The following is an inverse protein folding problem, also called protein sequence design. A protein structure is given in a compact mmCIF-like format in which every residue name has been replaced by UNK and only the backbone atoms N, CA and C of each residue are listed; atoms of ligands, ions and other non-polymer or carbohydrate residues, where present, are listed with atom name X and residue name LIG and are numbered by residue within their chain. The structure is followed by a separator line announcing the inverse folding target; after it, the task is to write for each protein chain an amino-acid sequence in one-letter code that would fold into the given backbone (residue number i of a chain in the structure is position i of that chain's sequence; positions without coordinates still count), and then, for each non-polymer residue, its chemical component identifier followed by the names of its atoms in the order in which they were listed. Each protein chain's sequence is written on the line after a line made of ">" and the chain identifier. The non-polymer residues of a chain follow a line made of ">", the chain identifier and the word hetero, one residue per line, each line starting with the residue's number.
data_IF_915972847042
#
_entry.id   IF_915972847042
#
_cell.length_a   1.000
_cell.length_b   1.000
_cell.length_c   1.000
_cell.angle_alpha   90.00
_cell.angle_beta   90.00
_cell.angle_gamma   90.00
#
_symmetry.space_group_name_H-M   'P 1'
#
loop_
_entity.id
_entity.type
_entity.pdbx_description
1 polymer ?
#
# COMPACT_ATOMS: atom_id res chain seq x y z
N UNK A 1 -9.02 14.63 -12.00
CA UNK A 1 -8.83 13.63 -13.16
C UNK A 1 -7.76 13.48 -13.62
N UNK A 2 -7.25 12.25 -13.92
CA UNK A 2 -6.04 11.41 -14.43
C UNK A 2 -5.92 10.65 -15.42
N UNK A 3 -5.21 10.36 -16.48
CA UNK A 3 -5.32 8.94 -17.50
C UNK A 3 -2.97 9.16 -17.47
N UNK A 4 -3.19 7.66 -17.47
CA UNK A 4 -2.28 6.79 -18.13
C UNK A 4 -2.46 6.01 -19.11
N UNK A 5 -1.28 5.70 -19.76
CA UNK A 5 -1.20 4.67 -20.56
C UNK A 5 0.38 4.31 -20.63
N UNK A 6 0.77 2.57 -20.68
CA UNK A 6 1.81 1.99 -21.16
C UNK A 6 1.36 1.69 -22.20
N UNK A 7 3.18 1.07 -22.64
CA UNK A 7 3.40 0.12 -23.62
C UNK A 7 4.59 -0.36 -23.21
N UNK A 8 4.81 -1.97 -23.05
CA UNK A 8 5.79 -2.71 -22.51
C UNK A 8 6.57 -3.68 -23.77
N UNK A 9 7.23 -4.15 -23.75
CA UNK A 9 7.70 -4.90 -24.16
C UNK A 9 8.54 -5.33 -23.55
N UNK A 10 8.92 -7.05 -23.54
CA UNK A 10 9.80 -7.78 -22.79
C UNK A 10 10.64 -8.22 -23.69
N UNK A 11 11.86 -8.07 -23.74
CA UNK A 11 12.70 -9.02 -24.43
C UNK A 11 13.79 -9.02 -23.62
N UNK A 12 13.49 -10.86 -22.75
CA UNK A 12 14.18 -11.03 -21.40
C UNK A 12 15.51 -11.76 -21.89
N UNK A 13 15.78 -11.56 -23.17
CA UNK A 13 17.30 -11.26 -23.22
C UNK A 13 18.02 -13.16 -23.39
N UNK A 14 18.75 -13.01 -23.68
CA UNK A 14 19.82 -14.16 -24.57
C UNK A 14 21.03 -13.81 -23.18
N UNK A 15 21.08 -14.76 -22.58
CA UNK A 15 21.91 -15.33 -21.64
C UNK A 15 22.74 -16.46 -22.55
N UNK A 16 24.38 -15.56 -22.18
CA UNK A 16 25.21 -16.71 -23.23
C UNK A 16 25.12 -18.45 -22.32
N UNK A 17 24.44 -19.30 -23.57
CA UNK A 17 24.65 -20.44 -23.32
C UNK A 17 23.44 -20.82 -23.35
N UNK A 18 21.85 -19.78 -23.64
CA UNK A 18 20.73 -20.05 -23.64
C UNK A 18 20.53 -20.58 -24.91
N UNK A 19 18.91 -20.87 -25.17
CA UNK A 19 18.16 -20.50 -26.46
C UNK A 19 17.90 -19.18 -26.84
N UNK A 20 17.59 -18.45 -27.54
CA UNK A 20 16.62 -17.29 -27.64
C UNK A 20 15.72 -17.25 -27.68
N UNK A 21 15.04 -16.53 -27.02
CA UNK A 21 13.48 -16.44 -26.94
C UNK A 21 12.81 -16.91 -28.40
N UNK A 22 11.77 -17.56 -28.96
CA UNK A 22 11.10 -17.29 -29.64
C UNK A 22 9.82 -16.47 -30.27
N UNK A 23 9.95 -16.03 -28.77
CA UNK A 23 8.38 -14.91 -29.20
C UNK A 23 8.90 -13.85 -27.63
N UNK A 24 8.43 -12.80 -27.99
CA UNK A 24 8.62 -11.27 -27.20
C UNK A 24 7.34 -11.03 -26.81
N UNK A 25 6.97 -11.35 -25.20
CA UNK A 25 6.05 -10.79 -24.80
C UNK A 25 5.74 -8.70 -24.78
N UNK A 26 4.31 -8.56 -24.95
CA UNK A 26 4.11 -7.49 -25.06
C UNK A 26 2.96 -6.99 -24.64
N UNK A 27 2.75 -5.88 -23.85
CA UNK A 27 1.73 -5.18 -22.89
C UNK A 27 1.32 -4.07 -23.66
N UNK A 28 0.31 -3.80 -23.69
CA UNK A 28 -0.57 -2.36 -23.24
C UNK A 28 -1.43 -1.84 -22.32
N UNK A 29 -1.25 -1.34 -21.11
CA UNK A 29 -2.56 -1.18 -19.86
C UNK A 29 -2.58 0.51 -20.14
N UNK A 30 -3.87 0.66 -19.88
CA UNK A 30 -4.38 2.32 -19.66
C UNK A 30 -4.95 2.33 -18.35
N UNK A 31 -4.97 3.42 -17.64
CA UNK A 31 -5.98 3.92 -16.51
C UNK A 31 -6.50 5.26 -16.38
N UNK A 32 -7.99 5.63 -15.86
CA UNK A 32 -8.45 6.77 -16.11
C UNK A 32 -8.89 6.88 -14.42
N UNK A 33 -8.48 8.21 -13.98
CA UNK A 33 -9.59 7.83 -13.47
C UNK A 33 -10.36 9.25 -12.72
N UNK A 34 -10.75 9.08 -11.68
CA UNK A 34 -12.06 10.90 -11.40
C UNK A 34 -11.72 10.49 -9.83
N UNK A 35 -11.91 11.89 -9.05
CA UNK A 35 -11.28 12.10 -8.08
C UNK A 35 -12.17 12.85 -7.36
N UNK A 36 -12.99 13.17 -6.33
CA UNK A 36 -13.39 14.56 -6.19
C UNK A 36 -13.35 14.42 -4.46
N UNK A 37 -13.69 15.34 -3.74
CA UNK A 37 -13.77 15.64 -2.12
C UNK A 37 -14.20 16.85 -1.55
N UNK A 38 -14.94 16.96 -0.90
CA UNK A 38 -15.11 18.51 -0.15
C UNK A 38 -14.99 18.08 1.18
N UNK A 39 -14.46 19.35 2.01
CA UNK A 39 -14.08 19.28 3.11
C UNK A 39 -15.33 20.87 3.87
N UNK A 40 -15.79 20.35 5.18
CA UNK A 40 -16.69 21.39 5.48
C UNK A 40 -16.44 21.28 7.23
N UNK A 41 -16.59 22.44 7.71
CA UNK A 41 -17.01 22.73 9.16
C UNK A 41 -18.46 23.21 9.26
N UNK A 42 -19.20 22.30 10.16
CA UNK A 42 -20.59 22.37 10.17
C UNK A 42 -20.63 22.74 11.61
N UNK A 43 -19.76 22.98 12.42
CA UNK A 43 -19.90 23.61 13.97
C UNK A 43 -18.52 23.43 14.25
N UNK A 44 -18.27 24.73 15.88
CA UNK A 44 -16.89 25.00 16.12
C UNK A 44 -16.50 23.33 16.53
N UNK A 45 -15.00 23.57 16.13
CA UNK A 45 -14.10 22.11 15.93
C UNK A 45 -14.18 20.96 15.19
N UNK A 46 -15.14 20.94 14.54
CA UNK A 46 -15.37 20.27 14.05
C UNK A 46 -15.30 20.63 12.45
N UNK A 47 -14.39 19.11 11.40
CA UNK A 47 -14.31 18.79 9.90
C UNK A 47 -15.06 17.72 9.70
N UNK A 48 -15.77 18.11 8.56
CA UNK A 48 -16.05 16.45 7.80
C UNK A 48 -15.76 16.51 6.31
N UNK A 49 -15.35 15.70 6.11
CA UNK A 49 -14.91 15.46 4.26
C UNK A 49 -15.54 14.02 4.14
N UNK A 50 -16.19 14.45 2.64
CA UNK A 50 -16.71 13.12 1.89
C UNK A 50 -16.37 13.25 0.55
N UNK A 51 -15.94 12.15 0.25
CA UNK A 51 -16.04 12.22 -1.55
C UNK A 51 -16.09 11.17 -1.93
N UNK A 52 -15.64 11.12 -3.87
CA UNK A 52 -15.64 9.83 -4.13
C UNK A 52 -14.92 9.82 -5.13
N UNK A 53 -14.05 8.28 -5.25
CA UNK A 53 -13.32 7.97 -6.28
C UNK A 53 -13.91 6.79 -7.24
N UNK A 54 -13.66 7.52 -8.55
CA UNK A 54 -13.47 6.00 -9.94
C UNK A 54 -12.69 5.87 -10.32
N UNK A 55 -11.93 4.58 -11.04
CA UNK A 55 -11.02 4.43 -11.41
C UNK A 55 -11.57 2.89 -12.60
N UNK A 56 -11.37 3.52 -13.99
CA UNK A 56 -10.98 2.66 -14.81
C UNK A 56 -9.74 1.86 -15.12
N UNK A 57 -9.24 0.42 -15.45
CA UNK A 57 -7.63 0.62 -15.68
C UNK A 57 -8.10 -1.01 -16.34
N UNK A 58 -7.11 -1.46 -17.05
CA UNK A 58 -7.03 -2.72 -17.63
C UNK A 58 -5.73 -2.62 -18.92
N UNK A 59 -5.94 -3.81 -19.47
CA UNK A 59 -4.91 -4.22 -20.18
C UNK A 59 -4.75 -5.30 -21.43
N UNK A 60 -4.48 -5.03 -22.33
CA UNK A 60 -4.02 -6.17 -23.20
C UNK A 60 -2.76 -6.58 -23.31
N UNK A 61 -2.76 -8.15 -23.20
CA UNK A 61 -1.14 -8.54 -23.68
C UNK A 61 -1.17 -9.46 -24.78
N UNK A 62 0.04 -9.92 -25.15
CA UNK A 62 -0.10 -10.70 -26.35
C UNK A 62 1.53 -10.96 -26.79
N UNK A 63 1.98 -12.32 -27.12
CA UNK A 63 3.10 -12.72 -27.47
C UNK A 63 3.41 -12.40 -29.12
N UNK A 64 4.60 -11.61 -29.30
CA UNK A 64 4.94 -12.07 -31.09
C UNK A 64 6.19 -12.56 -31.30
N UNK A 65 5.66 -13.69 -31.91
CA UNK A 65 6.57 -14.50 -32.81
C UNK A 65 7.72 -14.22 -33.28
N UNK A 66 9.12 -14.10 -33.21
CA UNK A 66 10.13 -13.80 -33.57
C UNK A 66 11.08 -14.49 -33.81
N UNK A 67 11.19 -15.98 -33.92
CA UNK A 67 11.81 -17.47 -34.45
C UNK A 67 10.62 -18.28 -34.51
N UNK A 68 10.86 -19.14 -35.60
CA UNK A 68 10.39 -20.48 -35.25
C UNK A 68 10.45 -21.34 -34.26
N UNK A 69 9.46 -21.67 -33.84
CA UNK A 69 9.66 -22.76 -32.70
C UNK A 69 8.79 -24.25 -33.31
N UNK A 70 9.42 -25.33 -33.28
CA UNK A 70 9.39 -26.61 -34.13
C UNK A 70 8.15 -27.22 -33.18
N UNK A 71 8.36 -26.47 -31.54
CA UNK A 71 7.77 -27.46 -30.75
C UNK A 71 5.57 -27.16 -31.26
N UNK A 72 5.71 -25.54 -31.81
CA UNK A 72 4.48 -25.14 -31.93
C UNK A 72 4.07 -25.02 -33.69
N UNK A 73 3.88 -26.00 -34.45
CA UNK A 73 3.48 -26.10 -35.65
C UNK A 73 2.15 -25.21 -35.99
N UNK A 74 2.68 -24.14 -37.30
CA UNK A 74 1.52 -23.52 -37.79
C UNK A 74 1.80 -21.82 -37.06
N UNK A 75 2.76 -21.59 -36.77
CA UNK A 75 3.09 -20.39 -36.06
C UNK A 75 4.28 -19.91 -37.28
N UNK A 76 3.96 -18.28 -37.46
CA UNK A 76 4.91 -17.90 -38.28
C UNK A 76 5.06 -16.23 -37.80
N UNK A 77 6.72 -16.40 -38.31
CA UNK A 77 7.30 -14.66 -37.83
C UNK A 77 6.56 -13.68 -37.98
N UNK A 78 6.05 -12.84 -36.98
CA UNK A 78 5.50 -11.82 -36.65
C UNK A 78 4.45 -11.98 -36.55
N UNK A 79 3.57 -13.39 -36.31
CA UNK A 79 2.31 -13.48 -35.46
C UNK A 79 2.36 -12.86 -34.48
N UNK A 80 0.93 -12.65 -33.79
CA UNK A 80 0.74 -12.06 -32.63
C UNK A 80 -0.60 -13.30 -32.15
N UNK A 81 -0.10 -13.72 -30.59
CA UNK A 81 -0.83 -14.62 -30.00
C UNK A 81 -1.03 -13.73 -29.12
N UNK A 82 -2.65 -14.05 -28.90
CA UNK A 82 -3.45 -13.03 -27.78
C UNK A 82 -2.91 -13.41 -26.46
N UNK A 83 -2.64 -13.08 -25.44
CA UNK A 83 -2.73 -13.04 -24.06
C UNK A 83 -3.84 -13.20 -23.57
N UNK A 84 -3.71 -11.64 -22.15
CA UNK A 84 -4.63 -11.74 -21.73
C UNK A 84 -5.36 -10.50 -22.14
N UNK A 85 -6.75 -9.95 -21.80
CA UNK A 85 -7.31 -8.60 -22.00
C UNK A 85 -8.61 -9.06 -21.31
N UNK A 86 -8.31 -7.74 -20.39
CA UNK A 86 -9.41 -7.35 -19.39
C UNK A 86 -9.27 -6.15 -18.92
N UNK A 87 -10.18 -5.65 -18.26
CA UNK A 87 -11.09 -3.93 -18.14
C UNK A 87 -11.82 -4.23 -16.47
N UNK A 88 -11.49 -3.60 -15.98
CA UNK A 88 -12.02 -3.72 -14.21
C UNK A 88 -12.62 -1.93 -14.07
N UNK A 89 -13.16 -1.62 -13.19
CA UNK A 89 -13.86 -0.44 -12.44
C UNK A 89 -13.26 -0.86 -11.49
N UNK A 90 -13.46 0.47 -10.04
CA UNK A 90 -13.26 0.69 -9.49
C UNK A 90 -14.07 1.84 -8.75
N UNK A 91 -14.65 1.96 -7.93
CA UNK A 91 -15.62 2.93 -7.22
C UNK A 91 -15.45 2.72 -5.51
N UNK A 92 -15.60 4.08 -5.34
CA UNK A 92 -15.46 4.22 -3.42
C UNK A 92 -16.08 5.52 -3.57
N UNK A 93 -16.80 5.33 -1.99
CA UNK A 93 -17.35 6.29 -1.48
C UNK A 93 -17.15 6.61 0.33
N UNK A 94 -16.34 7.96 0.66
CA UNK A 94 -16.07 7.82 2.02
C UNK A 94 -16.83 9.04 2.27
N UNK A 95 -16.76 8.97 3.77
CA UNK A 95 -17.07 10.12 4.82
C UNK A 95 -15.86 10.08 6.04
N UNK A 96 -15.44 11.19 6.02
CA UNK A 96 -14.29 11.14 7.09
C UNK A 96 -14.70 12.35 8.17
N UNK A 97 -15.07 12.06 9.21
CA UNK A 97 -15.38 13.06 10.36
C UNK A 97 -14.26 13.42 11.65
N UNK A 98 -13.95 14.75 11.77
CA UNK A 98 -13.19 15.14 12.87
C UNK A 98 -13.59 15.80 13.48
N UNK A 99 -14.11 15.70 15.19
CA UNK A 99 -14.01 16.67 16.41
C UNK A 99 -12.96 16.66 17.52
N UNK A 100 -12.87 17.98 17.34
CA UNK A 100 -11.79 18.49 19.16
C UNK A 100 -13.43 19.26 19.60
N UNK A 101 -12.82 18.05 20.53
CA UNK A 101 -14.42 17.42 21.46
C UNK A 101 -14.17 18.86 22.69
N UNK A 102 -12.90 18.73 22.77
CA UNK A 102 -12.73 20.02 23.63
C UNK A 102 -11.10 20.42 23.77
N UNK A 103 -10.08 21.13 24.71
CA UNK A 103 -8.94 20.91 24.46
C UNK A 103 -7.94 20.59 24.70
N UNK A 104 -8.25 19.41 25.50
CA UNK A 104 -7.76 18.37 25.31
C UNK A 104 -7.66 16.79 24.45
N UNK A 105 -9.24 16.75 24.09
CA UNK A 105 -9.28 15.80 23.76
C UNK A 105 -9.81 15.88 22.01
N UNK A 106 -9.33 15.07 21.03
CA UNK A 106 -10.17 15.07 19.67
C UNK A 106 -10.32 13.89 18.74
N UNK A 107 -11.47 13.48 18.14
CA UNK A 107 -11.93 12.30 18.27
C UNK A 107 -11.73 12.15 16.35
N UNK A 108 -11.41 11.37 15.89
CA UNK A 108 -11.37 11.11 14.17
C UNK A 108 -12.07 9.74 14.17
N UNK A 109 -13.09 9.75 13.09
CA UNK A 109 -13.87 8.36 12.39
C UNK A 109 -14.04 8.82 11.33
N UNK A 110 -13.96 7.50 10.34
CA UNK A 110 -14.22 7.39 9.09
C UNK A 110 -14.53 6.16 8.45
N UNK A 111 -15.15 5.66 7.06
CA UNK A 111 -15.61 4.83 6.55
C UNK A 111 -15.07 5.28 5.03
N UNK A 112 -14.59 3.94 4.66
CA UNK A 112 -14.58 4.22 2.90
C UNK A 112 -15.05 2.80 2.17
N UNK A 113 -16.04 2.54 1.53
CA UNK A 113 -16.56 1.99 0.73
C UNK A 113 -16.14 1.71 -0.63
N UNK A 114 -15.28 0.53 -0.83
CA UNK A 114 -14.39 -0.02 -2.06
C UNK A 114 -15.14 -0.82 -3.07
N UNK A 115 -15.76 -1.10 -4.13
CA UNK A 115 -16.41 -1.77 -5.20
C UNK A 115 -15.68 -1.77 -5.92
N UNK A 116 -15.03 -3.16 -6.34
CA UNK A 116 -14.19 -3.89 -7.56
C UNK A 116 -15.42 -4.43 -8.48
N UNK A 117 -15.20 -4.51 -9.37
CA UNK A 117 -16.36 -5.15 -10.21
C UNK A 117 -15.89 -6.21 -10.46
N UNK A 118 -14.70 -6.95 -10.18
CA UNK A 118 -14.41 -8.40 -10.44
C UNK A 118 -13.64 -8.99 -8.93
N UNK A 119 -13.89 -8.47 -8.13
CA UNK A 119 -13.20 -8.56 -6.33
C UNK A 119 -14.39 -8.46 -5.60
N UNK A 120 -15.58 -7.56 -5.66
CA UNK A 120 -17.02 -7.08 -4.89
C UNK A 120 -16.51 -5.57 -4.02
N UNK A 121 -16.82 -5.79 -2.32
CA UNK A 121 -17.45 -4.52 -2.03
C UNK A 121 -16.60 -5.01 -0.66
N UNK A 122 -15.19 -3.81 -0.24
CA UNK A 122 -14.40 -4.02 0.67
C UNK A 122 -15.41 -2.83 2.04
N UNK A 123 -15.23 -2.83 2.90
CA UNK A 123 -15.68 -1.43 3.76
C UNK A 123 -14.52 -1.31 4.77
N UNK A 124 -14.01 -0.54 4.62
CA UNK A 124 -12.59 -0.01 5.22
C UNK A 124 -12.88 1.12 6.67
N UNK A 125 -13.09 0.80 7.54
CA UNK A 125 -13.48 1.95 8.82
C UNK A 125 -12.33 2.12 9.57
N UNK A 126 -12.04 3.43 10.13
CA UNK A 126 -11.25 3.96 10.68
C UNK A 126 -11.61 4.75 11.94
N UNK A 127 -11.09 5.14 12.81
CA UNK A 127 -11.22 5.96 14.12
C UNK A 127 -10.32 6.02 14.93
N UNK A 128 -10.04 7.04 15.58
CA UNK A 128 -8.81 7.61 16.87
C UNK A 128 -9.67 8.99 17.71
N UNK A 129 -8.49 8.51 18.52
CA UNK A 129 -8.64 9.83 19.81
C UNK A 129 -7.50 9.91 19.76
N UNK A 130 -7.28 11.36 20.24
CA UNK A 130 -6.13 12.07 20.35
C UNK A 130 -6.24 13.33 21.68
N UNK A 131 -5.37 12.93 22.76
CA UNK A 131 -5.67 13.34 23.75
C UNK A 131 -3.87 14.52 23.87
N UNK A 132 -4.44 15.67 23.89
CA UNK A 132 -3.83 16.75 24.04
C UNK A 132 -3.18 17.19 25.17
N UNK A 133 -2.11 16.75 25.83
CA UNK A 133 -1.92 16.76 26.72
C UNK A 133 -0.81 18.38 27.70
N UNK A 134 -0.29 18.51 28.55
CA UNK A 134 0.76 19.47 28.71
C UNK A 134 2.16 19.34 28.14
N UNK A 135 2.43 20.30 28.10
CA UNK A 135 4.08 20.77 27.40
C UNK A 135 4.09 20.16 26.57
N UNK A 136 3.29 20.27 24.87
CA UNK A 136 2.76 19.66 23.76
C UNK A 136 3.26 18.33 23.36
N UNK A 137 2.89 17.77 24.95
CA UNK A 137 2.38 15.99 24.51
C UNK A 137 1.57 15.85 24.16
N UNK A 138 1.42 14.24 23.21
CA UNK A 138 0.31 13.74 22.59
C UNK A 138 0.45 12.19 22.71
N UNK A 139 -1.12 11.53 23.04
CA UNK A 139 -1.41 10.53 23.45
C UNK A 139 -1.91 10.01 22.13
N UNK A 140 -1.75 9.37 20.91
CA UNK A 140 -3.39 9.08 20.41
C UNK A 140 -3.02 7.65 19.99
N UNK A 141 -4.67 6.95 19.92
CA UNK A 141 -4.66 5.64 20.14
C UNK A 141 -5.67 5.61 18.78
N UNK A 142 -5.54 4.61 17.46
CA UNK A 142 -6.28 4.41 16.32
C UNK A 142 -6.43 3.40 15.99
N UNK A 143 -7.35 2.64 15.27
CA UNK A 143 -7.46 1.63 14.75
C UNK A 143 -7.85 1.85 12.65
N UNK A 144 -7.87 1.10 12.60
CA UNK A 144 -7.85 1.31 10.94
C UNK A 144 -7.83 -0.27 10.61
N UNK A 145 -8.67 -0.15 9.01
CA UNK A 145 -8.70 -0.98 8.12
C UNK A 145 -7.66 -0.40 7.00
N UNK A 146 -7.19 -1.58 6.57
CA UNK A 146 -6.88 -1.52 5.11
C UNK A 146 -6.81 -3.00 4.39
N UNK A 147 -6.84 -2.76 2.76
CA UNK A 147 -7.32 -3.70 1.81
C UNK A 147 -6.71 -3.39 0.30
N UNK A 148 -6.31 -4.48 -0.04
CA UNK A 148 -5.40 -4.20 -1.46
C UNK A 148 -6.30 -5.47 -2.02
N UNK A 149 -6.45 -5.15 -3.13
CA UNK A 149 -7.54 -5.79 -4.52
C UNK A 149 -6.25 -6.55 -5.35
N UNK A 150 -6.49 -7.95 -5.70
CA UNK A 150 -5.62 -8.71 -6.31
C UNK A 150 -5.39 -7.91 -7.85
N UNK A 151 -4.19 -8.12 -8.43
CA UNK A 151 -4.01 -7.39 -9.23
C UNK A 151 -4.54 -8.08 -10.87
N UNK A 152 -4.35 -7.36 -11.86
CA UNK A 152 -4.91 -8.59 -12.95
C UNK A 152 -3.97 -9.46 -13.49
N UNK A 153 -2.84 -8.92 -13.24
CA UNK A 153 -1.52 -10.25 -13.19
C UNK A 153 -1.49 -11.35 -12.49
N UNK A 154 -2.32 -11.33 -11.40
CA UNK A 154 -2.41 -12.13 -10.09
C UNK A 154 -3.19 -13.36 -10.25
N UNK A 155 -4.87 -12.56 -11.07
CA UNK A 155 -5.35 -13.25 -11.63
C UNK A 155 -5.42 -13.55 -13.10
N UNK A 156 -4.97 -12.93 -14.12
CA UNK A 156 -5.00 -13.58 -15.31
C UNK A 156 -3.91 -13.91 -16.33
N UNK A 157 -2.73 -13.18 -15.63
CA UNK A 157 -1.52 -13.07 -16.08
C UNK A 157 -0.71 -14.16 -15.80
N UNK A 158 0.19 -15.18 -16.27
CA UNK A 158 0.91 -16.22 -16.09
C UNK A 158 0.38 -17.32 -15.21
N UNK A 159 0.93 -18.65 -15.15
CA UNK A 159 0.87 -19.24 -13.55
C UNK A 159 1.54 -18.45 -12.22
N UNK A 160 1.11 -18.63 -11.43
CA UNK A 160 -0.05 -19.28 -10.83
C UNK A 160 -0.68 -18.52 -10.87
N UNK A 161 -1.62 -17.83 -11.64
CA UNK A 161 -2.85 -16.81 -11.63
C UNK A 161 -4.01 -17.79 -10.63
N UNK A 162 -4.65 -16.84 -10.52
CA UNK A 162 -5.91 -17.33 -10.11
C UNK A 162 -7.47 -15.72 -10.11
N UNK A 163 -8.24 -16.25 -11.25
CA UNK A 163 -9.28 -15.25 -11.21
C UNK A 163 -10.22 -15.33 -9.96
N UNK A 164 -10.52 -16.08 -9.09
CA UNK A 164 -11.17 -16.18 -8.15
C UNK A 164 -10.21 -15.37 -6.31
N UNK A 165 -9.37 -14.80 -7.00
CA UNK A 165 -9.29 -14.35 -5.95
C UNK A 165 -9.99 -13.18 -5.22
N UNK A 166 -9.66 -12.83 -3.71
CA UNK A 166 -10.40 -11.59 -3.02
C UNK A 166 -9.14 -11.21 -2.68
N UNK A 167 -10.22 -9.77 -2.56
CA UNK A 167 -9.06 -8.67 -1.66
C UNK A 167 -8.17 -9.12 -0.44
N UNK A 168 -6.95 -8.82 -0.25
CA UNK A 168 -6.48 -8.79 1.14
C UNK A 168 -7.00 -7.76 2.25
N UNK A 169 -7.08 -8.01 3.57
CA UNK A 169 -7.68 -7.63 4.73
C UNK A 169 -6.85 -6.97 5.89
N UNK A 170 -6.24 -6.06 6.08
CA UNK A 170 -5.51 -5.74 7.35
C UNK A 170 -6.19 -4.89 8.41
N UNK A 171 -6.37 -5.83 9.59
CA UNK A 171 -6.49 -4.23 10.92
C UNK A 171 -5.19 -3.99 11.23
N UNK A 172 -5.04 -2.79 11.36
CA UNK A 172 -3.99 -2.07 12.29
C UNK A 172 -4.49 -0.89 13.67
N UNK A 173 -3.73 -1.48 14.74
CA UNK A 173 -4.08 -0.79 16.05
C UNK A 173 -2.86 0.05 16.17
N UNK A 174 -2.85 1.04 16.31
CA UNK A 174 -1.34 2.01 17.04
C UNK A 174 -1.77 2.44 18.41
N UNK A 175 -1.24 2.97 19.03
CA UNK A 175 -0.86 3.93 20.03
C UNK A 175 0.51 4.50 20.25
N UNK A 176 0.83 6.00 20.00
CA UNK A 176 1.65 6.67 19.61
C UNK A 176 1.57 7.69 20.78
N UNK A 177 2.95 8.27 21.21
CA UNK A 177 3.04 8.97 22.41
C UNK A 177 4.06 9.99 22.07
N UNK A 178 4.05 11.25 21.50
CA UNK A 178 4.68 12.37 21.26
C UNK A 178 4.76 13.34 22.17
N UNK A 179 6.05 14.02 22.22
CA UNK A 179 6.11 15.40 22.87
C UNK A 179 7.34 15.95 22.93
N UNK A 180 7.70 17.25 23.54
CA UNK A 180 9.00 17.68 24.01
C UNK A 180 9.32 17.68 25.50
N UNK A 181 10.45 17.98 25.47
CA UNK A 181 11.17 18.06 26.65
C UNK A 181 12.18 18.94 26.77
N UNK A 182 12.97 19.45 28.00
CA UNK A 182 14.07 20.74 28.49
C UNK A 182 13.26 21.53 27.98
N UNK A 183 11.69 21.95 27.68
CA UNK A 183 11.32 23.45 27.15
C UNK A 183 11.36 23.42 25.66
N UNK A 184 11.85 22.05 24.96
CA UNK A 184 11.27 22.55 23.26
C UNK A 184 12.25 21.78 22.69
N UNK A 185 13.76 21.92 22.96
CA UNK A 185 15.05 21.16 22.23
C UNK A 185 14.95 20.33 21.69
N UNK A 186 14.31 19.46 22.74
CA UNK A 186 14.62 17.53 22.51
C UNK A 186 13.05 17.05 22.13
N UNK A 187 12.73 16.62 21.58
CA UNK A 187 11.33 15.86 20.54
C UNK A 187 11.47 14.40 21.09
N UNK A 188 10.47 13.74 21.13
CA UNK A 188 10.47 12.28 20.81
C UNK A 188 8.90 11.54 20.72
N UNK A 189 9.34 10.24 20.23
CA UNK A 189 8.06 10.37 19.64
C UNK A 189 8.40 8.55 19.53
N UNK A 190 7.05 7.58 20.75
CA UNK A 190 7.07 5.91 20.18
C UNK A 190 6.36 5.98 20.21
N UNK A 191 5.76 5.03 19.09
CA UNK A 191 4.33 4.31 18.63
C UNK A 191 4.49 3.03 18.50
N UNK A 192 3.87 2.18 19.09
CA UNK A 192 3.16 0.80 19.39
C UNK A 192 1.93 0.41 18.59
N UNK A 193 2.63 -0.65 17.66
CA UNK A 193 1.40 -0.94 16.40
C UNK A 193 1.12 -2.76 17.04
N UNK A 194 0.33 -2.98 16.39
CA UNK A 194 -0.39 -4.42 15.66
C UNK A 194 -0.27 -4.64 14.72
N UNK A 195 -0.62 -5.76 13.99
CA UNK A 195 -1.23 -5.67 12.49
C UNK A 195 -1.49 -6.89 12.35
N UNK A 196 -2.88 -7.18 12.35
CA UNK A 196 -3.40 -8.41 11.53
C UNK A 196 -4.16 -8.47 10.13
N UNK A 197 -3.83 -9.19 9.60
CA UNK A 197 -4.13 -9.50 8.20
C UNK A 197 -4.62 -10.89 7.87
N UNK A 198 -5.58 -10.82 7.12
CA UNK A 198 -6.28 -12.25 6.41
C UNK A 198 -6.35 -12.19 5.10
N UNK A 199 -6.46 -13.35 4.44
CA UNK A 199 -6.84 -13.11 2.81
C UNK A 199 -5.55 -12.59 2.41
N UNK A 200 -4.48 -13.02 2.74
CA UNK A 200 -2.93 -12.58 2.06
C UNK A 200 -2.14 -13.47 0.80
N UNK A 201 -2.47 -12.80 -0.60
CA UNK A 201 -2.40 -13.71 -1.52
C UNK A 201 -0.96 -14.32 -1.55
N UNK A 202 -0.80 -15.29 -1.13
CA UNK A 202 -0.25 -16.48 -1.68
C UNK A 202 -0.04 -17.39 -2.82
N UNK A 203 1.29 -17.95 -3.09
CA UNK A 203 1.50 -18.80 -4.42
C UNK A 203 1.63 -20.25 -3.56
N UNK A 204 0.25 -20.79 -3.58
CA UNK A 204 0.68 -22.56 -3.09
C UNK A 204 1.10 -23.38 -3.92
N UNK A 205 2.48 -23.92 -3.83
CA UNK A 205 3.33 -24.71 -4.59
C UNK A 205 2.65 -26.04 -4.88
N UNK A 206 1.72 -26.49 -4.61
CA UNK A 206 0.84 -27.89 -4.60
C UNK A 206 0.00 -27.69 -5.25
N UNK A 207 -0.93 -26.35 -5.38
CA UNK A 207 -1.91 -26.07 -6.21
C UNK A 207 -1.10 -25.52 -7.52
N UNK A 208 0.20 -24.97 -7.95
CA UNK A 208 0.77 -23.84 -8.11
C UNK A 208 -0.33 -22.51 -8.94
N UNK A 209 -0.93 -22.21 -7.99
CA UNK A 209 -2.15 -20.98 -7.79
C UNK A 209 -1.92 -20.34 -6.84
N UNK A 210 -2.09 -18.75 -7.20
CA UNK A 210 -2.25 -17.89 -6.43
C UNK A 210 -3.73 -18.65 -5.14
N UNK A 211 -3.84 -17.74 -4.10
CA UNK A 211 -4.72 -18.70 -3.11
C UNK A 211 -4.57 -17.30 -2.25
N UNK A 212 -5.89 -17.25 -1.21
CA UNK A 212 -5.93 -16.12 -0.32
C UNK A 212 -5.96 -16.90 0.94
N UNK A 213 -4.55 -17.16 1.79
CA UNK A 213 -4.11 -18.45 2.48
C UNK A 213 -2.98 -17.89 3.22
N UNK A 214 -2.69 -16.43 3.40
CA UNK A 214 -1.70 -16.07 4.06
C UNK A 214 -2.54 -15.44 4.88
N UNK A 215 -1.60 -15.17 6.49
CA UNK A 215 -2.30 -14.48 7.64
C UNK A 215 -0.83 -13.52 7.36
N UNK A 216 -0.91 -12.01 8.41
CA UNK A 216 -0.08 -11.78 8.65
C UNK A 216 -0.15 -11.33 10.36
N UNK A 217 0.50 -11.62 10.88
CA UNK A 217 0.50 -10.74 12.72
C UNK A 217 2.05 -10.58 12.99
N UNK A 218 1.89 -9.37 13.10
CA UNK A 218 2.94 -8.20 13.06
C UNK A 218 2.97 -7.37 14.58
N UNK A 219 3.75 -7.18 15.26
CA UNK A 219 3.75 -6.34 16.42
C UNK A 219 5.33 -5.52 16.34
N UNK A 220 5.35 -4.05 16.95
CA UNK A 220 6.47 -4.11 17.04
C UNK A 220 6.11 -2.48 18.04
N UNK A 221 7.30 -1.90 17.75
CA UNK A 221 7.88 -0.34 18.70
C UNK A 221 8.41 0.53 17.86
N UNK A 222 8.15 1.49 17.41
CA UNK A 222 9.00 2.47 16.79
C UNK A 222 9.62 3.40 17.60
N UNK A 223 10.59 3.94 17.56
CA UNK A 223 10.92 5.37 18.71
C UNK A 223 11.87 6.09 17.38
N UNK A 224 11.40 7.84 17.59
CA UNK A 224 12.20 8.61 17.40
C UNK A 224 12.64 9.86 18.36
N UNK A 225 13.81 10.38 18.47
CA UNK A 225 14.35 10.90 19.34
C UNK A 225 15.12 12.39 18.06
N UNK A 226 14.37 13.85 18.47
CA UNK A 226 15.12 14.98 17.84
C UNK A 226 15.77 15.68 18.88
N UNK A 227 17.21 16.15 18.73
CA UNK A 227 17.62 17.14 19.68
C UNK A 227 18.50 17.94 19.07
N UNK A 228 17.79 19.75 18.80
CA UNK A 228 18.31 20.42 18.92
C UNK A 228 19.22 21.05 19.64
N UNK A 229 20.75 21.00 19.52
CA UNK A 229 21.81 21.10 20.39
C UNK A 229 21.95 22.60 20.36
N UNK A 230 22.09 23.65 19.21
CA UNK A 230 21.95 25.03 19.40
C UNK A 230 21.40 25.48 17.89
N UNK A 231 21.24 26.81 17.29
CA UNK A 231 20.80 27.41 15.81
C UNK A 231 21.79 26.42 15.16
N UNK A 232 23.11 25.60 15.02
CA UNK A 232 23.68 25.30 13.54
C UNK A 232 23.65 23.57 13.63
N UNK A 233 23.20 23.08 15.00
CA UNK A 233 23.55 21.80 14.67
C UNK A 233 21.93 20.71 15.68
N UNK A 234 21.62 20.17 15.10
CA UNK A 234 20.29 19.10 15.48
C UNK A 234 21.05 17.81 15.28
N UNK A 235 20.51 17.28 16.31
CA UNK A 235 21.38 15.24 15.96
C UNK A 235 19.38 14.60 16.18
N UNK A 236 19.03 13.45 15.13
CA UNK A 236 17.90 12.66 15.19
C UNK A 236 18.31 11.26 15.32
N UNK A 237 17.34 10.36 15.74
CA UNK A 237 18.26 9.06 15.83
C UNK A 237 16.82 8.57 15.66
N UNK A 238 16.02 7.16 15.31
CA UNK A 238 15.19 6.67 15.10
C UNK A 238 15.62 5.17 15.32
N UNK A 239 14.83 3.90 16.14
CA UNK A 239 14.60 2.63 15.93
C UNK A 239 13.43 2.27 16.02
N UNK A 240 13.42 1.55 15.34
CA UNK A 240 12.27 0.18 15.08
C UNK A 240 12.43 -1.04 15.65
N UNK A 241 11.75 -1.89 16.26
CA UNK A 241 11.67 -3.10 16.58
C UNK A 241 10.54 -3.79 16.12
N UNK A 242 10.33 -4.80 15.00
CA UNK A 242 9.80 -5.76 14.23
C UNK A 242 9.31 -6.97 15.24
N UNK A 243 8.11 -7.77 15.35
CA UNK A 243 8.36 -8.73 15.67
C UNK A 243 7.28 -9.31 14.80
N UNK A 244 7.47 -10.67 13.60
CA UNK A 244 6.39 -11.12 12.78
C UNK A 244 6.71 -12.33 13.22
N UNK A 245 4.97 -13.25 13.27
CA UNK A 245 4.43 -14.34 13.63
C UNK A 245 5.06 -15.13 12.53
N UNK A 246 4.76 -14.55 10.75
CA UNK A 246 5.26 -15.48 10.08
C UNK A 246 6.15 -14.63 9.09
N UNK A 247 7.74 -15.04 10.14
CA UNK A 247 8.86 -14.33 8.65
C UNK A 247 8.84 -13.66 7.62
N UNK A 248 9.01 -12.61 6.46
CA UNK A 248 9.69 -12.76 5.27
C UNK A 248 10.96 -12.37 5.09
N UNK A 249 11.34 -12.85 4.16
CA UNK A 249 12.70 -12.19 3.76
C UNK A 249 12.92 -10.32 3.68
N UNK A 250 14.30 -10.34 4.02
CA UNK A 250 14.70 -8.90 3.88
C UNK A 250 14.08 -7.78 4.64
N UNK A 251 12.85 -7.87 5.73
CA UNK A 251 12.80 -7.13 6.76
C UNK A 251 13.24 -7.42 7.74
N UNK A 252 14.12 -7.01 8.63
CA UNK A 252 14.90 -6.52 9.26
C UNK A 252 14.33 -6.28 10.85
N UNK A 253 14.34 -7.36 11.72
CA UNK A 253 13.52 -7.36 13.12
C UNK A 253 14.27 -6.01 13.75
N UNK A 254 15.62 -5.30 13.73
CA UNK A 254 15.83 -4.60 14.06
C UNK A 254 16.61 -3.47 13.28
N UNK A 255 16.30 -1.89 13.05
CA UNK A 255 16.88 -1.06 12.45
C UNK A 255 17.20 0.37 13.02
N UNK A 256 18.20 1.06 12.87
CA UNK A 256 18.64 1.82 13.68
C UNK A 256 19.24 3.00 12.80
N UNK A 257 18.58 4.00 12.84
CA UNK A 257 18.99 5.25 12.36
C UNK A 257 19.67 6.00 13.01
N UNK A 258 21.01 6.80 13.00
CA UNK A 258 21.64 8.02 13.54
C UNK A 258 21.97 9.24 12.47
N UNK A 259 21.64 10.47 12.69
CA UNK A 259 22.06 12.03 12.06
C UNK A 259 22.55 12.78 13.00
N UNK A 260 23.31 13.39 12.18
CA UNK A 260 23.61 15.10 12.63
C UNK A 260 23.68 16.32 11.81
N UNK A 261 23.06 17.00 12.03
CA UNK A 261 22.81 18.24 10.44
C UNK A 261 23.27 19.29 11.06
N UNK A 262 24.28 19.89 10.44
CA UNK A 262 24.69 21.14 10.34
C UNK A 262 24.13 22.14 9.37
N UNK A 263 23.89 23.82 9.85
CA UNK A 263 23.47 24.55 9.08
C UNK A 263 24.37 25.53 9.62
N UNK A 264 25.02 26.31 8.71
CA UNK A 264 25.92 27.46 8.60
C UNK A 264 24.65 28.49 8.51
N UNK A 265 24.79 29.65 9.60
CA UNK A 265 24.14 30.83 9.37
C UNK A 265 24.45 31.43 8.19
#
# INVERSE_FOLDING_TARGET
>A
FFYNWGRHRINDGYHPGEEPQKSHFNSKDRMLGISWYQSATLFTGNRLTVGFDYQHFGGESWNKVVAIDEAKPGQQIGDRIPGVDKQMDEFAGYVDFRQDINSWLSLDAGVRIDHHSHVGTEWIPQGGLAFHLPRQAELKAMVSKGFRNPTIREMYMFPPQNPDLKAESLMNYELSFTGQLLGGPMSYGVNLYYINGDNIIMTDPALRKNVNSGEIENWGVETNLGYRINRHWQMNANYSWLHMENPVLAAPEHKLYAGADFTQG
#
